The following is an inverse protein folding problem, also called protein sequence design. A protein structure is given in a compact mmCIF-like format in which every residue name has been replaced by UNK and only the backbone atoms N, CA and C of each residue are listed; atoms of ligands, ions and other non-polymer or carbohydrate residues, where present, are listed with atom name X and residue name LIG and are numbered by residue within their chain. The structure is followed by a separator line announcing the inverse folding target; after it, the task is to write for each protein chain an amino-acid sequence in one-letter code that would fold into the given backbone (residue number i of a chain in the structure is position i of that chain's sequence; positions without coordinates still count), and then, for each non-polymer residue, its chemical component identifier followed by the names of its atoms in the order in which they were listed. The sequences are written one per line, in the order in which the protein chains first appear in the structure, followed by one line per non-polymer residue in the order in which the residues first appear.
data_IF_511218298256
#
_entry.id   IF_511218298256
#
_cell.length_a   1.000
_cell.length_b   1.000
_cell.length_c   1.000
_cell.angle_alpha   90.00
_cell.angle_beta   90.00
_cell.angle_gamma   90.00
#
_symmetry.space_group_name_H-M   'P 1'
#
loop_
_entity.id
_entity.type
_entity.pdbx_description
1 polymer ?
#
# COMPACT_ATOMS: atom_id res chain seq x y z
N UNK A 1 -2.74 28.93 7.30
CA UNK A 1 -4.35 28.41 6.38
C UNK A 1 -4.06 27.21 6.53
N UNK A 2 -5.00 26.57 7.22
CA UNK A 2 -5.13 24.94 7.52
C UNK A 2 -5.72 24.46 6.06
N UNK A 3 -4.41 23.87 5.69
CA UNK A 3 -5.02 22.66 4.59
C UNK A 3 -6.20 21.60 4.68
N UNK A 4 -6.96 21.72 4.82
CA UNK A 4 -8.31 21.19 5.07
C UNK A 4 -8.70 20.66 4.05
N UNK A 5 -8.80 19.58 3.07
CA UNK A 5 -8.95 19.31 2.10
C UNK A 5 -10.59 18.33 2.38
N UNK A 6 -11.68 18.81 2.17
CA UNK A 6 -12.86 18.01 1.95
C UNK A 6 -12.71 16.82 0.79
N UNK A 7 -13.20 16.09 1.16
CA UNK A 7 -13.19 14.78 0.44
C UNK A 7 -15.07 14.15 0.47
N UNK A 8 -15.83 13.66 -0.72
CA UNK A 8 -16.52 13.33 -0.78
C UNK A 8 -17.12 12.02 -0.61
N UNK A 9 -17.22 11.40 -0.24
CA UNK A 9 -17.17 10.11 0.51
C UNK A 9 -18.86 9.15 -0.40
N UNK A 10 -18.39 8.32 -1.33
CA UNK A 10 -19.73 8.19 -1.92
C UNK A 10 -19.70 6.25 -1.60
N UNK A 11 -20.56 5.76 -1.52
CA UNK A 11 -20.56 4.32 -0.65
C UNK A 11 -22.14 3.46 -2.07
N UNK A 12 -21.19 2.87 -3.66
CA UNK A 12 -21.58 2.32 -4.12
C UNK A 12 -22.21 1.06 -3.59
N UNK A 13 -22.93 0.25 -4.62
CA UNK A 13 -23.43 -0.61 -4.36
C UNK A 13 -22.25 -1.94 -4.46
N UNK A 14 -21.32 -1.81 -5.70
CA UNK A 14 -20.29 -2.43 -5.52
C UNK A 14 -19.16 -2.37 -4.82
N UNK A 15 -18.93 -1.56 -4.27
CA UNK A 15 -18.24 -1.00 -2.47
C UNK A 15 -18.79 -1.54 -0.91
N UNK A 16 -20.46 -1.78 -1.33
CA UNK A 16 -20.74 -2.46 -0.33
C UNK A 16 -20.97 -3.98 -0.34
N UNK A 17 -21.05 -4.81 -1.47
CA UNK A 17 -20.49 -6.24 -1.74
C UNK A 17 -18.98 -6.59 -1.29
N UNK A 18 -17.95 -5.68 -1.85
CA UNK A 18 -16.51 -5.88 -1.29
C UNK A 18 -16.53 -5.66 0.41
N UNK A 19 -17.26 -4.55 0.87
CA UNK A 19 -17.10 -4.50 2.30
C UNK A 19 -17.50 -5.38 2.88
N UNK A 20 -18.69 -6.23 2.69
CA UNK A 20 -19.28 -7.53 3.06
C UNK A 20 -18.48 -8.91 2.99
N UNK A 21 -17.38 -8.93 1.87
CA UNK A 21 -16.84 -9.63 1.89
C UNK A 21 -15.42 -9.26 2.88
N UNK A 22 -15.03 -8.19 2.38
CA UNK A 22 -13.63 -7.97 3.60
C UNK A 22 -14.39 -8.30 5.29
N UNK A 23 -15.19 -7.74 5.70
CA UNK A 23 -15.69 -8.07 6.88
C UNK A 23 -16.20 -9.52 7.39
N UNK A 24 -16.36 -10.12 6.25
CA UNK A 24 -16.49 -11.63 6.45
C UNK A 24 -15.20 -12.32 6.70
N UNK A 25 -14.34 -12.00 6.24
CA UNK A 25 -12.82 -12.61 5.83
C UNK A 25 -12.05 -12.50 7.19
N UNK A 26 -12.50 -10.49 7.53
CA UNK A 26 -11.36 -10.49 9.02
C UNK A 26 -12.36 -11.22 10.29
N UNK A 27 -13.53 -11.16 10.21
CA UNK A 27 -14.37 -11.81 11.39
C UNK A 27 -13.38 -13.12 11.38
N UNK A 28 -13.04 -14.08 10.31
CA UNK A 28 -12.40 -15.35 10.61
C UNK A 28 -10.89 -15.76 10.85
N UNK A 29 -9.88 -14.50 10.41
CA UNK A 29 -8.61 -13.98 10.79
C UNK A 29 -8.42 -13.46 12.11
N UNK A 30 -9.18 -12.33 12.43
CA UNK A 30 -9.04 -11.74 14.00
C UNK A 30 -9.98 -11.72 15.07
N UNK A 31 -9.51 -12.18 16.10
CA UNK A 31 -10.52 -12.70 17.00
C UNK A 31 -11.08 -11.10 17.90
N UNK A 32 -10.56 -10.24 17.39
CA UNK A 32 -11.09 -8.59 17.79
C UNK A 32 -12.17 -7.88 16.88
N UNK A 33 -12.37 -8.67 15.66
CA UNK A 33 -13.40 -9.08 14.71
C UNK A 33 -13.67 -7.02 14.19
N UNK A 34 -12.40 -6.57 14.23
CA UNK A 34 -12.13 -4.99 13.29
C UNK A 34 -13.35 -5.13 11.65
N UNK A 35 -13.94 -4.06 12.29
CA UNK A 35 -14.94 -3.38 10.98
C UNK A 35 -14.26 -2.61 10.18
N UNK A 36 -14.73 -2.86 8.73
CA UNK A 36 -13.93 -1.88 7.55
C UNK A 36 -15.15 -1.36 7.04
N UNK A 37 -14.85 -0.16 6.80
CA UNK A 37 -16.24 0.45 6.02
C UNK A 37 -15.82 0.97 4.78
N UNK A 38 -15.86 0.64 3.18
CA UNK A 38 -14.84 1.54 2.10
C UNK A 38 -15.96 2.31 1.90
N UNK A 39 -15.58 3.62 1.44
CA UNK A 39 -15.55 4.87 0.67
C UNK A 39 -14.98 5.39 -0.77
N UNK A 40 -15.82 5.62 -1.86
CA UNK A 40 -14.62 6.48 -2.90
C UNK A 40 -14.91 7.45 -2.72
N UNK A 41 -13.48 8.70 -2.73
CA UNK A 41 -13.33 9.71 -2.60
C UNK A 41 -14.12 10.53 -4.00
N UNK A 42 -13.85 11.66 -4.51
CA UNK A 42 -14.63 12.29 -5.38
C UNK A 42 -13.36 12.00 -6.74
N UNK A 43 -11.78 11.62 -6.32
CA UNK A 43 -11.29 11.60 -7.34
C UNK A 43 -11.13 10.46 -7.91
N UNK A 44 -12.45 9.32 -7.38
CA UNK A 44 -12.52 8.11 -7.22
C UNK A 44 -11.47 6.94 -6.58
N UNK A 45 -10.23 7.29 -5.55
CA UNK A 45 -9.98 6.87 -5.05
C UNK A 45 -10.35 6.10 -4.14
N UNK A 46 -10.39 4.99 -4.13
CA UNK A 46 -11.24 4.07 -2.47
C UNK A 46 -10.10 4.16 -1.19
N UNK A 47 -10.84 4.66 -0.57
CA UNK A 47 -10.55 4.52 1.05
C UNK A 47 -11.52 4.03 2.03
N UNK A 48 -10.96 3.47 3.21
CA UNK A 48 -11.63 3.20 3.79
C UNK A 48 -11.29 3.23 5.49
N UNK A 49 -12.17 3.24 6.57
CA UNK A 49 -11.70 3.37 7.59
C UNK A 49 -12.31 2.19 8.58
N UNK A 50 -11.17 1.89 9.72
CA UNK A 50 -11.76 0.49 10.89
C UNK A 50 -12.05 1.06 12.22
N UNK A 51 -12.98 0.02 12.31
CA UNK A 51 -13.09 0.50 13.81
C UNK A 51 -13.00 -1.35 14.74
N UNK A 52 -13.04 -1.30 16.15
CA UNK A 52 -13.25 -2.21 16.40
C UNK A 52 -12.19 -3.10 16.67
N UNK A 53 -10.28 -2.30 16.75
CA UNK A 53 -9.26 -2.58 16.46
C UNK A 53 -8.75 -1.53 18.13
N UNK A 54 -8.07 -2.53 19.46
CA UNK A 54 -7.68 -1.95 20.20
C UNK A 54 -6.47 -0.88 20.54
N UNK A 55 -6.58 -0.16 21.62
CA UNK A 55 -5.22 0.75 21.44
C UNK A 55 -4.21 0.49 21.75
N UNK A 56 -3.83 -0.68 22.36
CA UNK A 56 -2.14 -1.93 22.45
C UNK A 56 -2.39 -3.11 21.46
N UNK A 57 -1.44 -3.19 21.05
CA UNK A 57 -1.08 -4.26 19.77
C UNK A 57 -1.52 -3.92 18.78
N UNK A 58 -2.94 -2.80 18.49
CA UNK A 58 -3.40 -2.61 17.38
C UNK A 58 -2.57 -2.49 16.24
N UNK A 59 -1.48 -1.76 16.05
CA UNK A 59 -0.92 -2.13 15.06
C UNK A 59 -0.47 -3.11 13.60
N UNK A 60 -0.16 -4.57 14.98
CA UNK A 60 0.04 -5.63 13.74
C UNK A 60 -1.63 -6.30 13.07
N UNK A 61 -2.91 -5.95 14.05
CA UNK A 61 -4.39 -5.92 13.70
C UNK A 61 -4.45 -5.01 12.21
N UNK A 62 -3.94 -3.93 12.50
CA UNK A 62 -4.03 -2.76 11.33
C UNK A 62 -3.62 -3.42 10.20
N UNK A 63 -2.43 -3.64 10.12
CA UNK A 63 -1.64 -4.74 9.19
C UNK A 63 -2.01 -5.44 8.86
N UNK A 64 -2.67 -6.76 9.31
CA UNK A 64 -3.48 -7.53 8.66
C UNK A 64 -4.68 -7.27 8.23
N UNK A 65 -5.58 -6.06 8.68
CA UNK A 65 -6.88 -5.32 8.12
C UNK A 65 -6.13 -4.46 6.40
N UNK A 66 -5.64 -3.84 6.74
CA UNK A 66 -4.58 -3.46 5.61
C UNK A 66 -4.87 -4.91 4.44
N UNK A 67 -3.81 -5.69 4.74
CA UNK A 67 -3.51 -6.75 3.82
C UNK A 67 -4.56 -7.28 3.34
N UNK A 68 -5.67 -7.76 4.21
CA UNK A 68 -6.92 -8.06 3.70
C UNK A 68 -7.94 -7.37 2.45
N UNK A 69 -7.80 -6.02 2.97
CA UNK A 69 -8.57 -5.31 2.17
C UNK A 69 -7.58 -5.23 0.98
N UNK A 70 -6.35 -5.12 0.74
CA UNK A 70 -5.07 -5.10 -0.60
C UNK A 70 -6.20 -6.41 -1.27
N UNK A 71 -5.94 -7.60 -0.56
CA UNK A 71 -6.20 -8.77 -1.19
C UNK A 71 -7.53 -8.43 -2.16
N UNK A 72 -8.40 -7.92 -1.22
CA UNK A 72 -9.87 -8.63 -1.74
C UNK A 72 -10.18 -7.43 -2.71
N UNK A 73 -9.59 -6.26 -3.10
CA UNK A 73 -9.20 -5.33 -4.25
C UNK A 73 -8.29 -5.37 -5.52
N UNK A 74 -7.73 -6.78 -4.96
CA UNK A 74 -6.52 -7.17 -5.85
C UNK A 74 -5.38 -6.07 -6.04
N UNK A 75 -5.11 -4.77 -5.04
CA UNK A 75 -4.36 -3.98 -5.03
C UNK A 75 -2.81 -4.39 -4.63
N UNK A 76 -2.20 -5.35 -5.38
CA UNK A 76 -1.02 -5.69 -4.86
C UNK A 76 -0.30 -4.52 -4.36
N UNK A 77 1.22 -4.75 -3.84
CA UNK A 77 2.38 -3.60 -3.03
C UNK A 77 2.99 -2.92 -4.03
N UNK A 78 2.42 -1.57 -4.36
CA UNK A 78 3.94 -0.76 -5.15
C UNK A 78 3.79 -1.39 -6.64
N UNK A 79 2.74 -1.08 -7.22
CA UNK A 79 2.61 -0.88 -8.90
C UNK A 79 0.89 -0.76 -8.71
N UNK A 80 0.91 0.50 -9.99
CA UNK A 80 0.05 0.84 -10.89
C UNK A 80 -0.66 -0.47 -11.63
N UNK A 81 -1.78 -0.65 -11.92
CA UNK A 81 -2.10 -1.79 -13.11
C UNK A 81 -1.72 -1.04 -14.41
N UNK A 82 -1.53 -2.19 -15.02
CA UNK A 82 -1.04 -2.03 -16.58
C UNK A 82 0.65 -2.26 -16.58
N UNK A 83 1.46 -1.69 -15.61
CA UNK A 83 2.97 -1.69 -16.13
C UNK A 83 3.31 -3.24 -16.43
N UNK A 84 4.35 -3.20 -17.01
CA UNK A 84 4.86 -4.60 -17.53
C UNK A 84 6.07 -5.07 -16.70
N UNK A 85 6.04 -6.23 -16.21
CA UNK A 85 7.11 -6.70 -15.39
C UNK A 85 8.33 -7.17 -15.75
N UNK A 86 9.10 -6.11 -16.55
CA UNK A 86 10.81 -6.47 -16.49
C UNK A 86 11.36 -6.45 -14.86
N UNK A 87 11.60 -7.17 -14.13
CA UNK A 87 12.85 -7.43 -13.42
C UNK A 87 14.11 -8.21 -14.45
N UNK A 88 14.74 -6.99 -13.89
CA UNK A 88 16.30 -7.01 -14.13
C UNK A 88 17.37 -7.14 -12.60
N UNK A 89 17.90 -8.65 -13.33
CA UNK A 89 19.04 -8.86 -12.43
C UNK A 89 20.37 -8.52 -12.75
N UNK A 90 21.09 -7.74 -12.00
CA UNK A 90 22.37 -7.73 -12.01
C UNK A 90 22.96 -7.57 -10.83
N UNK A 91 24.75 -8.19 -10.96
CA UNK A 91 25.18 -8.06 -10.13
C UNK A 91 25.65 -6.99 -9.74
N UNK A 92 26.13 -6.61 -8.44
CA UNK A 92 26.85 -5.65 -7.66
C UNK A 92 27.82 -6.32 -7.10
N UNK A 93 28.96 -5.64 -7.48
CA UNK A 93 30.31 -5.53 -6.23
C UNK A 93 29.60 -5.25 -4.70
N UNK A 94 30.15 -6.03 -3.66
CA UNK A 94 29.58 -5.63 -2.20
C UNK A 94 29.85 -4.37 -1.89
N UNK A 95 31.30 -3.84 -2.15
CA UNK A 95 31.83 -2.26 -1.50
C UNK A 95 31.13 -1.02 -2.54
N UNK A 96 30.40 -1.65 -4.16
CA UNK A 96 29.47 -0.40 -4.70
C UNK A 96 27.72 -0.74 -4.33
N UNK A 97 27.78 -1.49 -3.50
CA UNK A 97 26.39 -1.72 -3.00
C UNK A 97 26.31 -0.94 -1.67
N UNK A 98 27.62 -1.54 -1.19
CA UNK A 98 27.48 -0.47 0.44
C UNK A 98 27.37 1.12 0.60
N UNK A 99 27.35 1.62 -0.80
CA UNK A 99 27.96 2.74 -1.29
C UNK A 99 26.64 3.62 -1.82
N UNK A 100 25.90 2.70 -2.78
CA UNK A 100 24.59 3.07 -2.81
C UNK A 100 23.62 2.43 -1.92
N UNK A 101 23.73 1.55 -1.13
CA UNK A 101 22.92 2.08 0.28
C UNK A 101 22.91 2.83 1.58
N UNK A 102 23.45 3.48 1.49
CA UNK A 102 24.31 4.78 1.98
C UNK A 102 23.48 6.16 1.84
N UNK A 103 23.46 5.79 -0.10
CA UNK A 103 23.05 7.15 -0.24
C UNK A 103 21.71 7.33 -0.15
N UNK A 104 20.67 5.80 -0.52
CA UNK A 104 19.83 5.46 -0.14
C UNK A 104 19.41 5.96 0.90
N UNK A 105 19.94 5.51 1.91
CA UNK A 105 19.34 6.07 3.17
C UNK A 105 19.11 7.70 3.41
N UNK A 106 20.26 8.14 3.34
CA UNK A 106 20.49 9.71 2.74
C UNK A 106 19.18 10.04 2.56
N UNK A 107 18.88 9.55 1.15
CA UNK A 107 17.75 10.56 0.55
C UNK A 107 16.34 9.92 0.66
N UNK A 108 15.93 8.90 2.25
CA UNK A 108 14.84 7.91 2.23
C UNK A 108 14.45 7.63 0.65
N UNK A 109 15.33 6.55 0.46
CA UNK A 109 14.72 6.10 -0.90
C UNK A 109 15.37 4.26 -1.34
N UNK A 110 14.77 3.87 -2.27
CA UNK A 110 15.52 2.44 -1.66
C UNK A 110 16.74 2.41 -2.29
N UNK A 111 17.84 1.57 -2.56
CA UNK A 111 18.77 1.00 -3.34
C UNK A 111 18.31 0.59 -5.07
N UNK A 112 17.39 -0.13 -4.69
CA UNK A 112 16.84 0.12 -6.11
C UNK A 112 16.26 0.94 -7.15
N UNK A 113 15.55 1.82 -5.87
CA UNK A 113 15.48 3.15 -6.85
C UNK A 113 16.15 4.08 -7.09
N UNK A 114 17.56 4.00 -6.71
CA UNK A 114 18.59 4.90 -7.15
C UNK A 114 19.74 4.08 -8.16
N UNK A 115 19.20 2.73 -8.10
CA UNK A 115 19.74 1.98 -9.04
C UNK A 115 18.94 1.37 -10.23
N UNK A 116 17.86 2.06 -10.56
CA UNK A 116 17.01 2.52 -11.50
C UNK A 116 16.93 4.02 -12.30
N UNK A 117 17.26 4.72 -11.67
CA UNK A 117 17.36 6.22 -12.06
C UNK A 117 18.95 6.15 -12.42
N UNK A 118 19.97 5.39 -11.84
CA UNK A 118 21.04 5.25 -12.62
C UNK A 118 21.28 4.99 -14.11
N UNK A 119 20.83 3.56 -14.16
CA UNK A 119 20.36 2.85 -15.40
C UNK A 119 19.68 3.34 -16.19
N UNK A 120 18.92 4.23 -15.89
CA UNK A 120 17.78 4.99 -16.81
C UNK A 120 18.86 6.37 -17.32
N UNK A 121 19.78 7.12 -16.36
CA UNK A 121 20.36 8.14 -17.04
C UNK A 121 21.66 7.71 -18.00
N UNK A 122 21.88 6.53 -18.26
CA UNK A 122 22.76 5.80 -19.18
C UNK A 122 22.14 4.93 -20.25
N UNK A 123 20.89 4.92 -20.47
CA UNK A 123 19.94 4.47 -21.83
C UNK A 123 20.38 6.05 -22.40
N UNK A 124 20.77 5.24 -23.84
CA UNK A 124 20.92 6.44 -25.07
C UNK A 124 20.00 6.88 -25.42
#
# INVERSE_FOLDING_TARGET
MSNVKFFELSKTSKLRQIEVRINHELASIIPARPVVALFQTTEGQVGYSVAGVPVEGGRAILGQVHRTIRKVLDLRRGRPLLEPKHQVKFWIPEAKYRLLAKKARRQSVSPSRLASEFVVSRLP
#
